data_IF_973683011913
#
_entry.id   IF_973683011913
#
_cell.length_a   1.000
_cell.length_b   1.000
_cell.length_c   1.000
_cell.angle_alpha   90.00
_cell.angle_beta   90.00
_cell.angle_gamma   90.00
#
_symmetry.space_group_name_H-M   'P 1'
#
loop_
_entity.id
_entity.type
_entity.pdbx_description
1 polymer ?
#
# COMPACT_ATOMS: atom_id res chain seq x y z
N UNK A 1 -9.06 3.34 -4.36
CA UNK A 1 -8.28 4.87 -5.74
C UNK A 1 -9.24 5.75 -5.44
N UNK A 2 -8.42 6.68 -4.52
CA UNK A 2 -9.12 8.66 -4.59
C UNK A 2 -9.32 8.02 -6.42
N UNK A 3 -10.65 8.44 -6.95
CA UNK A 3 -10.83 8.71 -8.20
C UNK A 3 -9.71 9.48 -8.20
N UNK A 4 -8.38 8.49 -9.25
CA UNK A 4 -7.77 9.14 -9.87
C UNK A 4 -7.43 10.85 -9.67
N UNK A 5 -6.17 11.02 -8.96
CA UNK A 5 -6.11 12.25 -9.18
C UNK A 5 -5.57 12.72 -10.29
N UNK A 6 -6.59 13.87 -10.45
CA UNK A 6 -6.77 14.04 -12.27
C UNK A 6 -5.16 14.74 -12.51
N UNK A 7 -4.72 14.58 -13.80
CA UNK A 7 -3.74 15.14 -14.13
C UNK A 7 -3.62 16.71 -13.99
N UNK A 8 -4.83 16.90 -13.80
CA UNK A 8 -5.39 18.64 -13.34
C UNK A 8 -4.74 18.85 -11.64
N UNK A 9 -4.67 18.17 -10.66
CA UNK A 9 -4.12 18.02 -9.64
C UNK A 9 -2.65 18.35 -9.69
N UNK A 10 -2.02 17.85 -10.27
CA UNK A 10 -0.56 18.14 -11.00
C UNK A 10 -0.12 19.54 -11.19
N UNK A 11 -1.30 20.38 -11.84
CA UNK A 11 -1.80 21.66 -12.54
C UNK A 11 -1.38 23.12 -11.54
N UNK A 12 -2.06 22.29 -10.07
CA UNK A 12 -2.49 23.37 -9.11
C UNK A 12 -0.58 23.65 -8.09
N UNK A 13 -0.30 24.68 -7.68
CA UNK A 13 0.41 25.20 -6.89
C UNK A 13 0.91 24.13 -5.87
N UNK A 14 2.37 23.99 -4.94
CA UNK A 14 3.06 23.15 -4.40
C UNK A 14 2.76 23.56 -2.92
N UNK A 15 1.97 24.31 -2.59
CA UNK A 15 1.33 25.27 -1.48
C UNK A 15 -0.18 25.36 -1.07
N UNK A 16 -0.73 24.78 -2.54
CA UNK A 16 -1.99 24.92 -2.62
C UNK A 16 -3.12 23.29 -2.21
N UNK A 17 -3.97 23.86 -1.36
CA UNK A 17 -5.02 22.80 -0.95
C UNK A 17 -5.90 22.08 -2.18
N UNK A 18 -5.59 20.61 -2.18
CA UNK A 18 -6.99 19.82 -3.18
C UNK A 18 -7.30 19.05 -2.35
N UNK A 19 -8.61 18.83 -2.70
CA UNK A 19 -9.28 18.15 -2.33
C UNK A 19 -10.44 17.37 -3.31
N UNK A 20 -9.81 16.09 -2.80
CA UNK A 20 -9.94 14.95 -3.52
C UNK A 20 -10.92 13.65 -2.66
N UNK A 21 -11.90 12.97 -3.55
CA UNK A 21 -12.12 11.89 -3.11
C UNK A 21 -11.77 10.82 -2.29
N UNK A 22 -12.10 9.83 -1.72
CA UNK A 22 -11.59 9.23 -1.05
C UNK A 22 -12.02 7.59 -1.58
N UNK A 23 -11.44 6.18 -1.63
CA UNK A 23 -11.89 5.14 -2.62
C UNK A 23 -13.58 4.63 -1.46
N UNK A 24 -13.29 4.81 -0.36
CA UNK A 24 -14.25 3.72 0.44
C UNK A 24 -15.50 5.49 0.76
N UNK A 25 -15.42 6.35 0.49
CA UNK A 25 -16.22 7.66 0.21
C UNK A 25 -15.88 8.99 1.28
N UNK A 26 -16.41 10.16 1.51
CA UNK A 26 -16.09 11.34 1.54
C UNK A 26 -15.10 11.83 1.08
N UNK A 27 -14.03 13.16 1.41
CA UNK A 27 -13.13 13.82 0.84
C UNK A 27 -12.10 13.87 2.09
N UNK A 28 -10.73 14.46 1.53
CA UNK A 28 -9.75 14.33 1.89
C UNK A 28 -9.43 15.88 1.45
N UNK A 29 -8.44 16.51 2.37
CA UNK A 29 -7.45 17.58 2.00
C UNK A 29 -6.15 17.47 2.07
N UNK A 30 -5.42 17.27 0.81
CA UNK A 30 -4.03 17.31 1.12
C UNK A 30 -3.20 18.49 0.07
N UNK A 31 -2.26 18.86 0.60
CA UNK A 31 -1.45 19.78 0.05
C UNK A 31 -0.79 19.52 -1.52
N UNK A 32 -0.93 20.08 -2.65
CA UNK A 32 -0.14 20.13 -3.98
C UNK A 32 1.06 19.64 -3.93
N UNK A 33 1.55 19.75 -2.55
CA UNK A 33 3.64 19.03 -2.81
C UNK A 33 3.14 17.30 -2.77
N UNK A 34 2.52 16.80 -2.29
CA UNK A 34 1.85 15.74 -1.90
C UNK A 34 1.81 14.95 -3.37
N UNK A 35 1.31 15.82 -4.09
CA UNK A 35 0.71 15.12 -5.76
C UNK A 35 1.64 15.67 -6.39
N UNK A 36 2.58 16.50 -6.68
CA UNK A 36 4.11 16.88 -6.76
C UNK A 36 5.11 16.01 -6.66
N UNK A 37 5.11 15.30 -5.36
CA UNK A 37 6.18 14.23 -5.15
C UNK A 37 5.64 13.02 -5.75
N UNK A 38 4.51 12.04 -5.99
CA UNK A 38 4.07 11.01 -6.42
C UNK A 38 4.67 10.79 -7.75
N UNK A 39 4.89 11.30 -8.55
CA UNK A 39 6.08 10.47 -9.97
C UNK A 39 7.42 10.87 -9.67
N UNK A 40 7.79 10.85 -8.31
CA UNK A 40 9.12 11.34 -7.99
C UNK A 40 9.54 10.12 -7.06
N UNK A 41 8.88 9.25 -6.86
CA UNK A 41 8.28 8.07 -6.11
C UNK A 41 8.45 6.80 -6.88
N UNK A 42 9.03 6.08 -6.24
CA UNK A 42 9.03 4.68 -6.60
C UNK A 42 9.02 3.48 -5.68
N UNK A 43 8.12 2.98 -5.16
CA UNK A 43 7.80 1.85 -4.39
C UNK A 43 8.90 0.52 -4.41
N UNK A 44 8.95 0.14 -5.61
CA UNK A 44 10.02 -0.52 -6.21
C UNK A 44 11.77 -0.22 -5.79
N UNK A 45 11.54 0.86 -5.91
CA UNK A 45 13.23 1.47 -5.50
C UNK A 45 13.31 1.66 -4.28
N UNK A 46 12.26 2.08 -3.63
CA UNK A 46 12.09 2.35 -1.63
C UNK A 46 12.87 0.72 -1.61
N UNK A 47 11.72 -0.04 -2.04
CA UNK A 47 12.22 -1.66 -1.53
C UNK A 47 13.21 -2.32 -1.99
N UNK A 48 14.02 -2.09 -2.91
CA UNK A 48 15.19 -2.28 -3.53
C UNK A 48 16.54 -1.77 -2.29
N UNK A 49 16.53 -0.23 -1.72
CA UNK A 49 17.36 0.59 -1.21
C UNK A 49 17.00 -0.21 0.08
N UNK A 50 16.23 -0.86 0.57
CA UNK A 50 15.87 -1.33 2.09
C UNK A 50 16.84 -1.87 2.65
N UNK A 51 17.52 -1.87 3.54
CA UNK A 51 18.54 -3.14 4.05
C UNK A 51 18.23 -4.46 5.24
N UNK A 52 16.68 -3.97 5.25
CA UNK A 52 16.00 -4.49 6.68
C UNK A 52 15.15 -6.01 5.92
N UNK A 53 14.66 -7.26 6.72
CA UNK A 53 13.72 -8.05 6.04
C UNK A 53 12.68 -7.61 5.78
N UNK A 54 12.14 -8.16 4.52
CA UNK A 54 11.09 -7.92 3.77
C UNK A 54 9.85 -9.00 3.66
N UNK A 55 8.50 -8.57 4.33
CA UNK A 55 7.09 -9.18 4.46
C UNK A 55 6.25 -8.19 3.52
N UNK A 56 5.96 -9.00 2.76
CA UNK A 56 4.60 -8.12 1.69
C UNK A 56 3.56 -9.15 1.84
N UNK A 57 2.64 -8.48 2.14
CA UNK A 57 1.11 -8.96 2.58
C UNK A 57 0.24 -8.50 1.92
N UNK A 58 -0.65 -9.56 1.03
CA UNK A 58 -2.14 -9.39 -0.26
C UNK A 58 -2.95 -9.56 -0.10
N UNK A 59 -3.83 -9.40 -0.52
CA UNK A 59 -5.14 -10.78 -0.28
C UNK A 59 -5.56 -10.42 -2.08
N UNK A 60 -6.25 -11.66 -2.33
CA UNK A 60 -6.69 -12.05 -4.10
C UNK A 60 -7.83 -11.07 -4.12
N UNK A 61 -8.59 -10.32 -3.32
CA UNK A 61 -9.77 -9.84 -3.56
C UNK A 61 -9.31 -8.17 -3.83
N UNK A 62 -8.22 -7.43 -3.76
CA UNK A 62 -7.43 -6.77 -3.77
C UNK A 62 -8.37 -6.43 -5.73
N UNK A 63 -8.69 -5.00 -5.34
CA UNK A 63 -9.25 -4.71 -7.34
C UNK A 63 -8.39 -3.30 -8.04
N UNK A 64 -7.11 -2.73 -6.58
CA UNK A 64 -7.26 -1.23 -6.69
C UNK A 64 -5.42 -1.29 -7.43
N UNK A 65 -4.89 -2.29 -6.83
CA UNK A 65 -3.46 -2.61 -7.11
C UNK A 65 -3.44 -4.39 -7.56
N UNK A 66 -3.46 -3.88 -9.07
CA UNK A 66 -3.67 -5.46 -9.13
C UNK A 66 -2.69 -6.21 -10.44
N UNK A 67 -2.51 -7.79 -10.95
CA UNK A 67 -3.33 -8.51 -10.36
C UNK A 67 -2.74 -9.12 -9.32
N UNK A 68 -3.18 -9.81 -8.37
CA UNK A 68 -3.14 -10.23 -7.22
C UNK A 68 -2.79 -12.04 -7.55
N UNK A 69 -1.74 -12.78 -7.22
CA UNK A 69 -0.68 -12.21 -5.94
C UNK A 69 1.17 -11.82 -7.06
N UNK A 70 1.08 -11.60 -8.04
CA UNK A 70 1.45 -11.34 -9.03
C UNK A 70 2.32 -9.98 -8.60
N UNK A 71 1.38 -8.96 -8.66
CA UNK A 71 1.91 -7.55 -8.31
C UNK A 71 2.95 -7.82 -6.77
N UNK A 72 2.84 -8.55 -5.65
CA UNK A 72 4.16 -8.34 -4.50
C UNK A 72 4.76 -9.26 -5.14
N UNK A 73 4.53 -10.43 -5.35
CA UNK A 73 5.83 -11.44 -6.01
C UNK A 73 6.85 -10.50 -6.95
N UNK A 74 6.30 -9.34 -7.60
CA UNK A 74 7.48 -8.39 -8.05
C UNK A 74 7.97 -7.43 -6.99
N UNK A 75 7.41 -6.80 -5.89
CA UNK A 75 8.02 -6.27 -5.24
C UNK A 75 8.85 -7.04 -4.42
N UNK A 76 8.96 -8.44 -4.01
CA UNK A 76 10.20 -9.11 -3.51
C UNK A 76 11.00 -9.62 -4.52
N UNK A 77 10.99 -9.47 -5.77
CA UNK A 77 12.07 -9.67 -6.31
C UNK A 77 12.85 -8.52 -6.82
N UNK A 78 12.63 -7.04 -6.06
CA UNK A 78 13.55 -6.09 -5.88
C UNK A 78 14.52 -6.30 -4.53
N UNK A 79 14.35 -7.08 -3.81
CA UNK A 79 15.33 -7.62 -2.64
C UNK A 79 16.08 -7.96 -2.52
N UNK A 80 16.90 -8.87 -1.74
CA UNK A 80 17.69 -9.60 -1.67
C UNK A 80 17.98 -9.93 -0.30
N UNK A 81 17.76 -11.49 0.27
CA UNK A 81 17.76 -11.62 1.92
C UNK A 81 16.68 -12.08 2.21
N UNK A 82 16.33 -12.04 3.58
CA UNK A 82 14.93 -12.46 4.37
C UNK A 82 13.79 -11.57 3.83
N UNK A 83 12.66 -12.50 2.92
CA UNK A 83 12.00 -12.06 2.69
C UNK A 83 10.67 -13.12 2.31
N UNK A 84 9.37 -12.69 2.26
CA UNK A 84 8.45 -13.82 2.15
C UNK A 84 7.16 -12.88 1.83
N UNK A 85 6.12 -13.65 1.12
CA UNK A 85 5.01 -13.37 0.77
C UNK A 85 4.01 -14.11 2.01
N UNK A 86 3.20 -13.30 1.92
CA UNK A 86 2.26 -13.89 2.88
C UNK A 86 0.45 -13.20 2.32
N UNK A 87 -0.13 -14.48 1.61
CA UNK A 87 -1.33 -14.21 1.00
C UNK A 87 -2.12 -14.26 2.53
N UNK A 88 -3.22 -13.01 2.89
CA UNK A 88 -4.71 -13.62 3.31
C UNK A 88 -5.94 -13.20 2.32
N UNK A 89 -6.98 -13.36 2.66
CA UNK A 89 -8.56 -13.07 2.17
C UNK A 89 -8.78 -12.13 2.39
N UNK A 90 -8.30 -10.53 2.05
CA UNK A 90 -8.89 -9.71 2.04
C UNK A 90 -9.02 -9.05 0.92
N UNK A 91 -9.79 -7.71 0.91
CA UNK A 91 -10.06 -6.50 -0.04
C UNK A 91 -8.81 -5.72 -0.15
N UNK A 92 -8.56 -4.29 -0.25
CA UNK A 92 -7.95 -3.63 -0.73
C UNK A 92 -7.77 -2.90 0.78
N UNK A 93 -8.61 -2.73 2.01
CA UNK A 93 -8.40 -1.99 3.34
C UNK A 93 -8.80 -3.59 4.60
N UNK A 94 -7.86 -4.51 3.86
CA UNK A 94 -7.63 -5.96 4.98
C UNK A 94 -9.26 -6.13 5.40
N UNK A 95 -10.48 -6.34 4.63
CA UNK A 95 -11.47 -6.33 5.16
C UNK A 95 -12.39 -5.44 6.25
N UNK A 96 -11.59 -4.19 6.51
CA UNK A 96 -12.25 -3.03 7.12
C UNK A 96 -13.56 -2.44 7.34
N UNK A 97 -13.77 -2.78 5.95
CA UNK A 97 -15.27 -2.43 5.52
C UNK A 97 -16.71 -2.86 6.23
N UNK A 98 -16.32 -4.23 6.40
CA UNK A 98 -16.90 -5.65 6.95
C UNK A 98 -16.66 -6.65 8.31
N UNK A 99 -14.95 -5.99 8.93
CA UNK A 99 -15.29 -6.55 10.01
C UNK A 99 -13.74 -6.16 10.66
N UNK A 100 -13.41 -6.53 11.82
CA UNK A 100 -11.77 -6.44 12.38
C UNK A 100 -11.24 -7.56 13.03
N UNK A 101 -12.02 -8.50 12.33
CA UNK A 101 -12.00 -9.90 12.77
C UNK A 101 -10.21 -10.34 11.83
N UNK A 102 -9.97 -10.49 10.55
CA UNK A 102 -9.09 -10.34 9.70
C UNK A 102 -7.81 -9.91 10.70
N UNK A 103 -8.11 -8.37 11.00
CA UNK A 103 -6.79 -7.57 10.90
C UNK A 103 -6.32 -7.94 12.72
N UNK A 104 -7.75 -8.63 13.63
CA UNK A 104 -6.97 -8.65 15.12
C UNK A 104 -6.46 -10.18 15.02
N UNK A 105 -6.95 -11.36 14.34
CA UNK A 105 -6.65 -12.83 14.39
C UNK A 105 -6.06 -12.91 13.50
N UNK A 106 -5.33 -12.34 12.21
CA UNK A 106 -4.83 -13.15 11.53
C UNK A 106 -3.93 -12.11 10.77
N UNK A 107 -3.81 -10.61 10.81
CA UNK A 107 -2.98 -9.66 10.29
C UNK A 107 -1.96 -9.47 11.36
N UNK A 108 -2.30 -8.92 12.44
CA UNK A 108 -1.47 -8.32 13.69
C UNK A 108 -0.62 -9.82 14.09
N UNK A 109 -0.87 -10.63 14.41
CA UNK A 109 -0.49 -11.80 14.69
C UNK A 109 0.52 -12.92 14.45
N UNK A 110 0.41 -12.41 12.89
CA UNK A 110 1.52 -13.33 12.09
C UNK A 110 2.06 -12.17 11.61
N UNK A 111 1.85 -10.86 12.23
CA UNK A 111 3.24 -9.63 11.86
C UNK A 111 4.17 -9.93 12.67
N UNK A 112 3.43 -9.62 14.14
CA UNK A 112 4.03 -10.28 15.32
C UNK A 112 5.14 -10.94 14.98
N UNK A 113 4.58 -12.40 14.67
CA UNK A 113 5.35 -13.70 14.79
C UNK A 113 6.72 -13.55 13.83
N UNK A 114 5.95 -12.49 12.27
CA UNK A 114 7.73 -12.59 11.20
C UNK A 114 8.39 -11.88 12.30
N UNK A 115 8.11 -10.74 12.94
CA UNK A 115 9.24 -9.77 13.69
C UNK A 115 9.87 -10.70 14.45
N UNK A 116 9.32 -11.75 15.23
CA UNK A 116 10.47 -12.79 16.36
C UNK A 116 11.21 -12.99 15.55
N UNK A 117 10.60 -13.78 14.25
CA UNK A 117 11.60 -14.67 13.74
C UNK A 117 12.89 -13.80 12.68
N UNK A 118 12.18 -12.83 12.55
CA UNK A 118 12.97 -12.30 11.02
C UNK A 118 13.56 -10.76 11.74
N UNK A 119 14.10 -10.54 12.66
CA UNK A 119 14.78 -9.24 13.56
C UNK A 119 15.50 -10.31 14.74
#
# INVERSE_FOLDING_TARGET
MAKTGNLADLATGKDEAIIADLSWGGQTTLNGGFFHELPLMSAAGAIASYPGPLRVIMGPKETIVTPQPISGNQLLQYREGTKDLMVLEPDHDFGAGTSTGLAEKELAPETVEWFRNSL
#
